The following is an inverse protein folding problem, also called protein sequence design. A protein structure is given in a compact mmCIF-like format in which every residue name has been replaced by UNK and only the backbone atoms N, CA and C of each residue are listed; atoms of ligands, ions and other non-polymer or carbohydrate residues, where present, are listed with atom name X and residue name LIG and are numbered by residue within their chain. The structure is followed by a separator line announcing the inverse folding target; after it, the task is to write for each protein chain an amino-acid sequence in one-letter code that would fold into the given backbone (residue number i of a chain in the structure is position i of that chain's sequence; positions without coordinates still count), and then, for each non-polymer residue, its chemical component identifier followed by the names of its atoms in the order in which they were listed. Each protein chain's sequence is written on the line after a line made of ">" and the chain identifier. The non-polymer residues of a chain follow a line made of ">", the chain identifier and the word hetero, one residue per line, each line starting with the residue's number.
data_IF_071922990821
#
_entry.id   IF_071922990821
#
_cell.length_a   1.000
_cell.length_b   1.000
_cell.length_c   1.000
_cell.angle_alpha   90.00
_cell.angle_beta   90.00
_cell.angle_gamma   90.00
#
_symmetry.space_group_name_H-M   'P 1'
#
loop_
_entity.id
_entity.type
_entity.pdbx_description
1 polymer ?
#
# COMPACT_ATOMS: atom_id res chain seq x y z
N UNK A 1 0.45 15.87 15.91
CA UNK A 1 2.08 15.80 14.50
C UNK A 1 2.44 15.62 15.51
N UNK A 2 2.60 16.68 16.21
CA UNK A 2 4.17 16.99 17.35
C UNK A 2 4.68 15.93 17.95
N UNK A 3 4.15 15.22 18.53
CA UNK A 3 4.41 13.99 19.19
C UNK A 3 5.09 13.03 18.35
N UNK A 4 4.43 12.56 17.00
CA UNK A 4 5.21 11.72 15.95
C UNK A 4 6.07 12.62 15.62
N UNK A 5 6.38 13.86 15.66
CA UNK A 5 7.22 14.53 14.70
C UNK A 5 8.54 14.54 15.93
N UNK A 6 8.52 14.36 16.67
CA UNK A 6 9.57 14.28 17.66
C UNK A 6 10.58 12.97 17.71
N UNK A 7 9.72 11.96 17.48
CA UNK A 7 10.19 10.52 17.78
C UNK A 7 10.51 9.92 15.95
N UNK A 8 10.04 10.98 15.15
CA UNK A 8 10.31 10.47 13.71
C UNK A 8 11.89 10.42 13.50
N UNK A 9 12.69 9.50 12.53
CA UNK A 9 14.05 9.53 12.20
C UNK A 9 14.15 9.21 10.72
N UNK A 10 13.75 10.70 10.00
CA UNK A 10 13.36 10.38 8.49
C UNK A 10 15.03 10.60 7.95
N UNK A 11 16.01 10.99 8.77
CA UNK A 11 17.39 10.51 8.33
C UNK A 11 17.67 9.12 8.12
N UNK A 12 16.64 8.35 8.91
CA UNK A 12 17.03 6.65 8.86
C UNK A 12 16.13 6.15 7.97
N UNK A 13 15.32 6.55 7.01
CA UNK A 13 14.00 5.72 6.46
C UNK A 13 15.32 4.89 5.53
N UNK A 14 14.76 3.75 5.39
CA UNK A 14 15.54 2.48 4.78
C UNK A 14 14.72 1.40 3.87
N UNK A 15 13.46 3.01 3.34
CA UNK A 15 12.72 2.62 2.17
C UNK A 15 11.58 2.37 2.50
N UNK A 16 10.65 3.40 3.62
CA UNK A 16 9.49 3.36 3.74
C UNK A 16 8.78 4.28 2.78
N UNK A 17 9.51 4.67 1.62
CA UNK A 17 8.84 5.54 0.49
C UNK A 17 8.56 4.28 -0.50
N UNK A 18 9.47 3.05 -0.52
CA UNK A 18 9.31 1.82 -1.75
C UNK A 18 8.05 1.35 -1.18
N UNK A 19 8.08 1.06 0.75
CA UNK A 19 7.21 0.54 0.82
C UNK A 19 5.28 1.24 1.01
N UNK A 20 5.88 2.34 1.17
CA UNK A 20 4.44 3.06 0.12
C UNK A 20 3.46 3.08 -0.79
N UNK A 21 4.58 2.93 -2.16
CA UNK A 21 4.27 2.46 -3.40
C UNK A 21 3.41 0.76 -3.29
N UNK A 22 4.46 -0.09 -2.42
CA UNK A 22 3.19 -1.55 -2.42
C UNK A 22 2.73 -1.57 -1.83
N UNK A 23 2.28 -0.71 -0.49
CA UNK A 23 1.27 0.01 -0.27
C UNK A 23 -0.33 -0.26 -1.05
N UNK A 24 -0.25 1.33 -2.06
CA UNK A 24 -0.28 1.59 -2.99
C UNK A 24 -1.20 0.59 -3.82
N UNK A 25 -0.82 -0.17 -4.52
CA UNK A 25 -0.56 -1.61 -5.12
C UNK A 25 -1.23 -2.13 -4.20
N UNK A 26 -1.15 -2.72 -3.25
CA UNK A 26 -2.31 -3.63 -2.58
C UNK A 26 -3.41 -2.64 -2.32
N UNK A 27 -3.69 -1.32 -1.35
CA UNK A 27 -4.72 -0.74 -1.28
C UNK A 27 -5.64 -0.55 -2.80
N UNK A 28 -5.49 -0.18 -3.94
CA UNK A 28 -5.90 -0.54 -5.29
C UNK A 28 -6.16 -1.30 -5.49
N UNK A 29 -5.50 -2.73 -5.55
CA UNK A 29 -5.94 -4.01 -5.47
C UNK A 29 -7.49 -4.35 -4.44
N UNK A 30 -7.16 -4.00 -3.54
CA UNK A 30 -8.35 -4.03 -2.15
C UNK A 30 -9.43 -3.46 -2.85
N UNK A 31 -9.38 -2.06 -3.45
CA UNK A 31 -10.44 -1.44 -3.61
C UNK A 31 -10.93 -1.29 -5.32
N UNK A 32 -10.46 -2.46 -6.02
CA UNK A 32 -10.55 -2.89 -7.68
C UNK A 32 -10.29 -1.73 -8.20
N UNK A 33 -9.35 -1.24 -8.55
CA UNK A 33 -9.19 0.18 -8.77
C UNK A 33 -8.76 -0.60 -10.40
N UNK A 34 -9.43 -0.61 -11.39
CA UNK A 34 -9.31 -1.36 -13.11
C UNK A 34 -7.88 -1.36 -13.77
N UNK A 35 -7.11 -0.09 -13.32
CA UNK A 35 -6.06 0.48 -13.86
C UNK A 35 -5.20 -0.46 -13.50
N UNK A 36 -5.57 -1.19 -12.14
CA UNK A 36 -3.96 -1.98 -11.53
C UNK A 36 -4.57 -3.47 -11.79
N UNK A 37 -6.02 -3.89 -11.05
CA UNK A 37 -6.46 -4.99 -11.05
C UNK A 37 -5.88 -5.50 -12.55
N UNK A 38 -6.83 -5.11 -13.61
CA UNK A 38 -6.60 -5.64 -14.99
C UNK A 38 -5.51 -6.02 -15.15
N UNK A 39 -4.37 -5.26 -15.32
CA UNK A 39 -2.52 -5.40 -15.47
C UNK A 39 -2.31 -6.78 -14.72
N UNK A 40 -2.32 -7.10 -13.24
CA UNK A 40 -1.94 -7.86 -12.30
C UNK A 40 -3.19 -9.52 -12.71
N UNK A 41 -4.17 -8.86 -13.33
CA UNK A 41 -5.24 -10.02 -13.72
C UNK A 41 -4.07 -10.84 -14.67
N UNK A 42 -4.11 -10.02 -16.03
CA UNK A 42 -3.72 -10.50 -16.75
C UNK A 42 -2.38 -11.05 -16.61
N UNK A 43 -1.48 -10.24 -16.21
CA UNK A 43 -0.18 -10.83 -15.51
C UNK A 43 -0.16 -11.91 -15.04
N UNK A 44 -1.39 -12.63 -13.97
CA UNK A 44 -1.59 -13.85 -13.16
C UNK A 44 -1.72 -14.75 -14.17
N UNK A 45 -3.13 -14.35 -15.27
CA UNK A 45 -3.41 -15.48 -16.22
C UNK A 45 -1.98 -15.82 -17.37
N UNK A 46 -1.10 -15.05 -17.87
CA UNK A 46 0.11 -15.36 -18.41
C UNK A 46 0.82 -16.44 -18.25
N UNK A 47 0.74 -15.90 -16.18
CA UNK A 47 1.95 -16.57 -15.45
C UNK A 47 1.49 -18.22 -15.30
N UNK A 48 0.24 -18.73 -15.45
CA UNK A 48 -0.36 -19.14 -14.85
C UNK A 48 -1.91 -19.79 -15.70
N UNK A 49 -2.31 -20.90 -16.33
CA UNK A 49 -3.36 -21.32 -16.60
C UNK A 49 -4.51 -21.60 -15.78
N UNK A 50 -3.97 -21.78 -14.31
CA UNK A 50 -5.23 -21.45 -13.15
C UNK A 50 -5.64 -20.05 -12.75
N UNK A 51 -5.06 -19.25 -13.53
CA UNK A 51 -5.59 -18.06 -13.55
C UNK A 51 -6.30 -17.01 -14.66
N UNK A 52 -6.34 -18.33 -15.86
CA UNK A 52 -6.86 -17.44 -17.13
C UNK A 52 -8.15 -16.64 -16.93
N UNK A 53 -8.99 -17.28 -16.20
CA UNK A 53 -10.43 -16.96 -16.13
C UNK A 53 -10.46 -16.35 -15.00
N UNK A 54 -9.61 -15.71 -14.14
CA UNK A 54 -9.56 -14.94 -12.79
C UNK A 54 -9.85 -13.23 -13.45
N UNK A 55 -10.79 -13.00 -12.56
CA UNK A 55 -11.21 -10.94 -12.87
C UNK A 55 -10.87 -10.05 -11.66
N UNK A 56 -10.89 -10.38 -10.64
CA UNK A 56 -10.72 -10.25 -9.32
C UNK A 56 -9.46 -10.30 -8.46
N UNK A 57 -8.09 -10.49 -9.31
CA UNK A 57 -7.14 -10.56 -8.05
C UNK A 57 -7.54 -10.12 -6.51
N UNK A 58 -6.75 -10.91 -5.75
CA UNK A 58 -6.76 -10.65 -4.47
C UNK A 58 -5.28 -10.19 -4.48
N UNK A 59 -4.96 -9.36 -2.97
CA UNK A 59 -3.36 -9.35 -2.58
C UNK A 59 -3.69 -9.37 -1.00
N UNK A 60 -2.48 -10.26 -0.31
CA UNK A 60 -2.17 -10.37 0.70
C UNK A 60 -0.46 -9.70 0.86
N UNK A 61 -0.75 -8.62 1.93
CA UNK A 61 0.50 -7.93 2.02
C UNK A 61 1.82 -8.75 2.77
N UNK A 62 2.85 -9.06 2.10
CA UNK A 62 3.88 -9.80 2.91
C UNK A 62 5.12 -8.70 3.18
N UNK A 63 6.26 -9.30 3.45
CA UNK A 63 7.24 -8.49 3.50
C UNK A 63 8.05 -9.11 4.48
N UNK A 64 9.31 -9.52 4.52
CA UNK A 64 10.31 -10.49 6.21
C UNK A 64 10.40 -9.17 7.08
N UNK A 65 10.65 -7.89 6.33
CA UNK A 65 11.46 -6.76 7.20
C UNK A 65 10.22 -6.99 8.19
N UNK A 66 8.45 -6.76 7.90
CA UNK A 66 7.38 -6.26 8.30
C UNK A 66 6.76 -7.38 8.98
N UNK A 67 7.36 -9.12 8.82
CA UNK A 67 7.27 -10.09 9.73
C UNK A 67 7.88 -10.00 11.07
N UNK A 68 8.80 -9.14 11.23
CA UNK A 68 9.27 -9.00 12.33
C UNK A 68 8.30 -8.03 13.87
N UNK A 69 7.45 -7.53 13.09
CA UNK A 69 6.46 -7.01 14.07
C UNK A 69 5.55 -8.00 14.68
N UNK A 70 5.16 -8.13 15.43
CA UNK A 70 4.02 -8.99 16.44
C UNK A 70 2.76 -9.23 15.38
N UNK A 71 2.39 -10.34 15.22
CA UNK A 71 1.20 -10.85 14.99
C UNK A 71 1.00 -10.82 13.48
N UNK A 72 1.74 -10.11 12.84
CA UNK A 72 1.61 -10.00 11.60
C UNK A 72 1.64 -10.76 10.49
N UNK A 73 2.49 -12.23 10.87
CA UNK A 73 2.52 -13.59 10.12
C UNK A 73 1.40 -14.60 10.26
N UNK A 74 0.91 -13.92 11.92
CA UNK A 74 -0.03 -15.12 11.70
C UNK A 74 -1.30 -14.63 11.38
N UNK A 75 -1.48 -13.05 11.57
CA UNK A 75 -3.03 -12.84 10.60
C UNK A 75 -2.53 -13.50 8.77
N UNK A 76 -1.64 -13.11 8.29
CA UNK A 76 -1.00 -13.99 7.23
C UNK A 76 -1.12 -15.10 6.62
N UNK A 77 -1.72 -15.86 8.51
CA UNK A 77 -1.55 -17.28 7.87
C UNK A 77 -3.18 -17.47 7.77
N UNK A 78 -3.81 -17.06 8.68
CA UNK A 78 -4.98 -16.79 9.55
C UNK A 78 -6.14 -16.59 8.27
N UNK A 79 -5.87 -15.12 7.04
CA UNK A 79 -5.96 -14.48 6.03
C UNK A 79 -6.14 -15.48 4.75
N UNK A 80 -5.10 -16.22 4.57
CA UNK A 80 -4.99 -17.14 3.68
C UNK A 80 -5.82 -18.70 3.87
N UNK A 81 -5.65 -19.04 5.20
CA UNK A 81 -6.45 -20.46 5.36
C UNK A 81 -5.73 -21.75 5.34
N UNK A 82 -5.86 -22.60 5.62
CA UNK A 82 -5.58 -23.86 6.09
C UNK A 82 -4.69 -24.63 5.26
N UNK A 83 -5.89 -24.41 3.83
CA UNK A 83 -6.20 -25.09 2.34
C UNK A 83 -5.11 -24.48 1.77
N UNK A 84 -4.90 -23.03 1.87
CA UNK A 84 -3.96 -22.88 1.09
C UNK A 84 -2.51 -23.13 0.17
N UNK A 85 -2.43 -22.07 -1.08
CA UNK A 85 -1.00 -23.32 -1.74
C UNK A 85 -0.59 -21.95 -2.66
N UNK A 86 1.09 -21.90 -2.35
CA UNK A 86 1.51 -21.18 -2.93
C UNK A 86 2.13 -22.07 -4.58
N UNK A 87 1.77 -21.29 -5.49
CA UNK A 87 2.04 -21.88 -6.74
C UNK A 87 3.68 -21.23 -7.24
N UNK A 88 4.72 -22.53 -7.67
CA UNK A 88 5.78 -22.11 -7.78
C UNK A 88 6.04 -21.88 -8.68
N UNK A 89 7.48 -21.60 -9.08
CA UNK A 89 7.93 -22.00 -10.48
C UNK A 89 8.20 -23.25 -11.62
N UNK A 90 7.89 -23.53 -12.57
CA UNK A 90 7.70 -24.86 -12.95
C UNK A 90 6.85 -26.08 -12.80
N UNK A 91 6.95 -26.79 -13.35
CA UNK A 91 5.78 -28.38 -13.27
C UNK A 91 5.96 -29.08 -11.73
N UNK A 92 4.64 -29.63 -11.29
CA UNK A 92 4.88 -30.28 -9.82
C UNK A 92 3.25 -29.78 -9.01
N UNK A 93 3.78 -30.83 -7.47
CA UNK A 93 2.94 -30.22 -6.79
C UNK A 93 3.12 -28.47 -5.99
N UNK A 94 1.66 -27.90 -5.65
CA UNK A 94 2.37 -26.52 -5.40
C UNK A 94 2.69 -26.95 -3.29
N UNK A 95 3.06 -25.83 -2.69
CA UNK A 95 3.60 -26.15 -1.34
C UNK A 95 2.42 -25.04 -0.61
N UNK A 96 2.27 -26.03 0.73
CA UNK A 96 1.21 -25.46 1.38
C UNK A 96 1.41 -24.24 2.14
N UNK A 97 0.68 -23.04 2.17
CA UNK A 97 1.17 -21.78 2.11
C UNK A 97 1.37 -21.84 3.63
N UNK A 98 0.59 -21.89 4.55
CA UNK A 98 0.90 -21.70 6.26
C UNK A 98 2.47 -21.96 6.35
N UNK A 99 2.91 -23.40 6.29
CA UNK A 99 4.01 -24.22 6.24
C UNK A 99 5.36 -23.54 6.19
N UNK A 100 5.43 -22.66 5.08
CA UNK A 100 6.67 -22.04 4.11
C UNK A 100 6.62 -20.58 4.10
N UNK A 101 5.27 -20.23 4.66
CA UNK A 101 5.43 -18.72 4.93
C UNK A 101 6.66 -18.26 6.59
N UNK A 102 6.22 -18.82 7.44
CA UNK A 102 6.90 -18.73 8.48
C UNK A 102 8.28 -18.81 8.25
N UNK A 103 8.80 -20.19 7.44
CA UNK A 103 10.23 -19.91 6.95
C UNK A 103 10.50 -18.62 6.14
N UNK A 104 9.67 -18.09 5.58
CA UNK A 104 10.13 -17.53 4.46
C UNK A 104 10.60 -15.97 5.11
N UNK A 105 9.86 -16.01 6.14
CA UNK A 105 9.64 -14.78 6.97
C UNK A 105 11.27 -14.59 7.72
N UNK A 106 11.73 -15.57 7.70
CA UNK A 106 13.34 -15.69 8.14
C UNK A 106 14.28 -14.71 7.46
N UNK A 107 13.68 -14.63 6.10
CA UNK A 107 14.72 -13.40 5.52
C UNK A 107 15.60 -14.43 4.42
N UNK A 108 16.57 -13.66 4.71
CA UNK A 108 17.77 -14.29 3.62
C UNK A 108 18.10 -15.61 4.09
N UNK A 109 18.17 -15.74 5.95
CA UNK A 109 18.76 -17.07 6.54
C UNK A 109 17.38 -17.97 6.03
N UNK A 110 16.70 -18.22 5.34
CA UNK A 110 15.41 -18.97 5.12
C UNK A 110 16.17 -19.54 3.62
N UNK A 111 17.00 -19.04 3.07
CA UNK A 111 17.27 -19.63 1.50
C UNK A 111 17.97 -20.88 1.53
N UNK A 112 18.67 -21.17 2.19
CA UNK A 112 19.91 -22.60 2.23
C UNK A 112 18.53 -23.41 2.84
N UNK A 113 17.58 -23.14 3.34
CA UNK A 113 16.67 -24.39 3.91
C UNK A 113 14.99 -24.28 2.99
N UNK A 114 14.89 -23.48 2.02
CA UNK A 114 13.39 -23.30 1.55
C UNK A 114 14.24 -24.08 0.02
N UNK A 115 13.07 -24.88 -0.52
CA UNK A 115 13.49 -25.87 -1.85
C UNK A 115 13.59 -24.53 -2.68
N UNK A 116 14.79 -25.67 -3.63
CA UNK A 116 15.02 -25.23 -5.30
C UNK A 116 13.94 -24.09 -5.81
N UNK A 117 12.77 -24.64 -5.78
CA UNK A 117 11.31 -23.95 -6.17
C UNK A 117 11.10 -22.75 -5.74
N UNK A 118 11.39 -22.34 -4.84
CA UNK A 118 10.94 -21.42 -3.80
C UNK A 118 11.59 -20.40 -2.89
N UNK A 119 12.93 -20.68 -3.57
CA UNK A 119 14.08 -19.88 -3.08
C UNK A 119 14.41 -18.67 -2.44
N UNK A 120 13.87 -17.91 -2.93
CA UNK A 120 13.79 -16.55 -3.41
C UNK A 120 12.13 -16.03 -3.06
N UNK A 121 11.08 -17.00 -2.28
CA UNK A 121 10.28 -16.30 -2.11
C UNK A 121 10.04 -15.27 -0.62
N UNK A 122 11.18 -15.76 -0.19
CA UNK A 122 11.52 -14.29 1.07
C UNK A 122 11.48 -13.54 0.59
N UNK A 123 11.81 -12.59 -0.08
CA UNK A 123 12.08 -11.57 -0.90
C UNK A 123 10.52 -10.92 -1.87
N UNK A 124 9.51 -11.40 -1.34
CA UNK A 124 7.93 -11.53 -1.96
C UNK A 124 7.75 -9.99 -1.05
N UNK A 125 7.20 -9.42 -1.58
CA UNK A 125 6.62 -8.16 -1.47
C UNK A 125 4.80 -7.85 -0.73
N UNK A 126 4.27 -8.81 -2.16
CA UNK A 126 2.90 -9.06 -1.94
C UNK A 126 3.01 -10.90 -2.72
N UNK A 127 1.70 -11.32 -1.44
CA UNK A 127 1.15 -12.79 -2.60
C UNK A 127 -0.09 -12.41 -3.10
N UNK A 128 -0.55 -12.45 -4.46
CA UNK A 128 -1.57 -12.32 -5.06
C UNK A 128 -2.28 -13.97 -5.61
N UNK A 129 -3.77 -13.82 -4.93
CA UNK A 129 -4.54 -14.67 -5.77
C UNK A 129 -5.79 -14.58 -6.53
N UNK A 130 -6.35 -15.64 -6.57
CA UNK A 130 -7.63 -15.77 -7.20
C UNK A 130 -9.18 -15.29 -6.15
N UNK A 131 -9.88 -14.95 -6.62
CA UNK A 131 -10.92 -15.08 -5.69
C UNK A 131 -11.50 -15.59 -4.79
N UNK A 132 -11.51 -17.17 -4.84
CA UNK A 132 -11.14 -18.55 -3.92
C UNK A 132 -10.10 -17.97 -3.09
N UNK A 133 -9.16 -17.23 -2.53
CA UNK A 133 -8.32 -17.12 -1.91
C UNK A 133 -7.45 -18.16 -1.80
N UNK A 134 -7.57 -19.31 -2.66
CA UNK A 134 -6.84 -21.11 -2.37
C UNK A 134 -5.42 -20.98 -2.66
N UNK A 135 -5.38 -20.17 -3.91
CA UNK A 135 -4.11 -20.29 -5.09
C UNK A 135 -3.09 -18.59 -5.10
N UNK A 136 -1.90 -18.78 -4.04
CA UNK A 136 -0.90 -17.42 -3.95
C UNK A 136 0.09 -17.92 -4.88
N UNK A 137 0.44 -16.74 -5.69
CA UNK A 137 1.65 -16.56 -6.14
C UNK A 137 2.27 -15.53 -5.40
N UNK A 138 3.84 -15.15 -5.19
CA UNK A 138 4.62 -14.18 -4.75
C UNK A 138 5.03 -13.50 -5.62
N UNK A 139 4.75 -12.04 -5.65
CA UNK A 139 4.69 -10.80 -6.24
C UNK A 139 6.16 -9.92 -5.67
N UNK A 140 6.87 -9.27 -6.53
CA UNK A 140 7.61 -8.26 -5.91
C UNK A 140 7.28 -6.79 -6.58
N UNK A 141 7.03 -5.79 -5.85
CA UNK A 141 6.70 -4.72 -6.02
C UNK A 141 7.67 -3.50 -5.55
N UNK A 142 7.84 -2.82 -6.92
CA UNK A 142 9.38 -1.74 -6.68
C UNK A 142 8.93 -0.65 -7.16
N UNK A 143 9.07 0.25 -6.51
CA UNK A 143 8.82 2.06 -7.63
C UNK A 143 9.70 2.45 -8.00
N UNK A 144 11.05 1.08 -8.26
CA UNK A 144 11.69 1.56 -9.34
C UNK A 144 12.13 0.28 -10.71
N UNK A 145 12.02 -0.14 -11.18
CA UNK A 145 12.07 -1.27 -12.23
C UNK A 145 12.95 -1.92 -12.59
N UNK A 146 14.65 -1.22 -12.14
CA UNK A 146 15.75 -1.64 -12.05
C UNK A 146 16.55 -2.42 -10.84
N UNK A 147 15.77 -1.71 -9.95
CA UNK A 147 15.68 -2.42 -8.54
C UNK A 147 14.88 -3.65 -8.53
N UNK A 148 14.34 -4.34 -9.25
CA UNK A 148 13.40 -5.58 -9.19
C UNK A 148 14.58 -6.76 -9.12
N UNK A 149 14.14 -7.49 -8.36
CA UNK A 149 15.06 -8.78 -8.51
C UNK A 149 13.60 -10.19 -9.07
N UNK A 150 14.79 -10.69 -9.24
CA UNK A 150 14.17 -12.04 -9.72
C UNK A 150 14.46 -13.10 -9.35
N UNK A 151 13.90 -14.28 -8.94
CA UNK A 151 14.57 -16.01 -9.28
C UNK A 151 13.01 -16.58 -8.31
N UNK A 152 13.75 -17.99 -7.97
CA UNK A 152 12.99 -19.05 -8.20
C UNK A 152 11.97 -18.72 -6.82
N UNK A 153 10.63 -19.08 -7.26
CA UNK A 153 9.70 -18.55 -6.22
C UNK A 153 9.06 -17.33 -6.49
N UNK A 154 9.53 -16.32 -7.05
CA UNK A 154 9.07 -14.79 -7.38
C UNK A 154 8.42 -15.13 -8.78
N UNK A 155 7.25 -14.79 -9.08
CA UNK A 155 6.60 -14.95 -10.41
C UNK A 155 5.78 -14.28 -11.20
N UNK A 156 5.40 -12.89 -10.31
CA UNK A 156 5.22 -11.32 -10.85
C UNK A 156 6.24 -10.08 -10.25
N UNK A 157 6.12 -9.28 -11.43
CA UNK A 157 6.60 -7.70 -10.57
C UNK A 157 5.78 -7.00 -10.98
N UNK A 158 5.41 -6.02 -9.88
CA UNK A 158 4.73 -4.83 -10.21
C UNK A 158 5.34 -3.96 -9.95
N UNK A 159 5.40 -2.98 -11.17
CA UNK A 159 6.59 -2.09 -11.40
C UNK A 159 5.55 -0.62 -11.81
N UNK A 160 5.90 0.62 -11.69
CA UNK A 160 5.24 1.37 -12.50
C UNK A 160 6.07 1.56 -13.88
N UNK A 161 5.29 2.70 -15.07
CA UNK A 161 5.84 2.74 -16.06
C UNK A 161 6.99 3.84 -15.87
N UNK A 162 8.28 3.43 -17.07
CA UNK A 162 9.20 4.86 -17.20
C UNK A 162 9.75 5.12 -18.42
N UNK A 163 10.15 6.00 -18.60
CA UNK A 163 11.15 6.49 -19.99
C UNK A 163 11.32 5.27 -20.47
N UNK A 164 12.06 4.14 -20.05
CA UNK A 164 12.67 3.15 -20.86
C UNK A 164 11.68 1.86 -20.68
N UNK A 165 10.38 1.98 -20.20
CA UNK A 165 9.62 0.57 -19.70
C UNK A 165 7.89 1.12 -19.83
N UNK A 166 7.68 0.69 -20.77
CA UNK A 166 6.05 1.44 -21.79
C UNK A 166 5.13 0.45 -20.40
N UNK A 167 3.80 1.06 -20.13
CA UNK A 167 2.70 0.25 -19.26
C UNK A 167 2.31 -0.78 -20.03
N UNK A 168 1.50 -1.60 -19.89
CA UNK A 168 1.09 -3.22 -19.89
C UNK A 168 1.88 -4.25 -19.19
N UNK A 169 1.56 -5.47 -19.96
CA UNK A 169 2.23 -7.20 -19.51
C UNK A 169 3.09 -7.75 -20.52
N UNK A 170 4.32 -8.26 -19.98
CA UNK A 170 5.55 -9.08 -20.25
C UNK A 170 5.84 -9.94 -19.46
N UNK A 171 6.90 -10.20 -20.23
CA UNK A 171 7.96 -11.23 -19.52
C UNK A 171 9.53 -10.76 -19.67
N UNK A 172 10.05 -10.87 -18.23
CA UNK A 172 11.02 -10.20 -18.21
C UNK A 172 11.76 -10.71 -17.17
N UNK A 173 13.15 -11.04 -17.33
CA UNK A 173 14.39 -12.02 -15.91
C UNK A 173 13.40 -13.13 -15.14
N UNK A 174 12.52 -13.68 -15.85
CA UNK A 174 11.61 -14.65 -15.32
C UNK A 174 10.53 -14.57 -14.11
N UNK A 175 10.13 -13.32 -14.55
CA UNK A 175 8.93 -12.44 -13.62
C UNK A 175 8.13 -11.94 -15.11
N UNK A 176 6.63 -12.28 -14.91
CA UNK A 176 5.69 -11.36 -15.62
C UNK A 176 5.99 -10.34 -14.97
N UNK A 177 5.77 -9.52 -15.46
CA UNK A 177 5.92 -7.85 -14.96
C UNK A 177 4.24 -7.22 -15.65
N UNK A 178 3.36 -6.96 -14.50
CA UNK A 178 2.73 -5.80 -14.38
C UNK A 178 3.12 -4.67 -14.65
N UNK A 179 3.27 -3.82 -15.65
CA UNK A 179 3.77 -2.05 -15.83
C UNK A 179 2.40 -1.39 -15.84
N UNK A 180 2.23 -0.77 -14.67
CA UNK A 180 0.79 -0.15 -14.37
C UNK A 180 1.44 1.41 -14.95
N UNK A 181 0.26 1.97 -15.88
CA UNK A 181 0.44 3.31 -16.63
C UNK A 181 0.72 4.28 -15.58
N UNK A 182 1.54 5.44 -15.60
CA UNK A 182 1.85 6.45 -15.09
C UNK A 182 1.41 7.81 -15.54
N UNK A 183 0.47 7.78 -16.25
CA UNK A 183 0.14 8.95 -17.35
C UNK A 183 0.22 10.22 -16.56
N UNK A 184 -0.40 10.51 -15.38
CA UNK A 184 -0.19 11.57 -14.74
C UNK A 184 0.89 11.60 -13.40
N UNK A 185 1.64 11.25 -13.49
CA UNK A 185 2.52 11.17 -12.52
C UNK A 185 2.33 10.73 -11.41
N UNK A 186 1.39 10.08 -10.85
CA UNK A 186 1.27 8.97 -9.21
C UNK A 186 2.56 9.13 -9.07
N UNK A 187 3.42 8.61 -9.04
CA UNK A 187 5.05 8.40 -8.92
C UNK A 187 5.60 9.93 -8.18
N UNK A 188 5.58 10.55 -9.21
CA UNK A 188 5.69 11.41 -8.68
C UNK A 188 4.73 12.66 -7.50
N UNK A 189 3.07 12.42 -7.46
CA UNK A 189 2.30 12.70 -6.43
C UNK A 189 2.69 12.48 -5.41
N UNK A 190 3.20 11.20 -5.15
CA UNK A 190 3.41 10.69 -4.27
C UNK A 190 4.18 10.81 -3.54
N UNK A 191 5.78 10.80 -4.75
CA UNK A 191 6.76 11.34 -3.99
C UNK A 191 7.25 12.91 -3.06
N UNK A 192 6.13 13.49 -4.16
CA UNK A 192 5.75 15.48 -3.19
C UNK A 192 5.44 15.10 -2.19
N UNK A 193 4.23 14.81 -1.99
CA UNK A 193 3.15 14.02 -0.84
C UNK A 193 4.14 13.65 0.40
N UNK A 194 4.41 12.39 0.14
CA UNK A 194 5.75 12.04 0.89
C UNK A 194 6.68 13.25 1.10
N UNK A 195 7.33 14.02 0.82
CA UNK A 195 8.32 15.16 0.72
C UNK A 195 7.11 15.98 1.65
N UNK A 196 6.02 16.50 1.83
CA UNK A 196 5.52 17.59 2.03
C UNK A 196 5.13 16.93 3.45
N UNK A 197 4.53 15.79 3.66
CA UNK A 197 4.19 15.34 5.18
C UNK A 197 5.90 15.41 5.28
N UNK A 198 6.86 14.79 5.46
CA UNK A 198 8.21 15.01 6.48
C UNK A 198 8.73 16.14 6.20
N UNK A 199 8.81 16.81 5.22
CA UNK A 199 9.17 18.52 5.67
C UNK A 199 8.27 19.15 6.69
N UNK A 200 6.60 18.71 6.60
CA UNK A 200 6.05 19.40 7.78
C UNK A 200 5.99 18.42 9.41
N UNK A 201 6.58 17.54 8.96
CA UNK A 201 7.44 16.26 10.22
C UNK A 201 8.49 17.06 10.61
N UNK A 202 9.28 17.62 9.74
CA UNK A 202 10.78 18.12 10.37
C UNK A 202 10.63 19.54 10.44
N UNK A 203 10.16 20.63 9.83
CA UNK A 203 9.01 21.62 11.36
C UNK A 203 8.74 21.58 12.46
N UNK A 204 7.65 20.78 12.86
CA UNK A 204 6.86 20.43 13.71
C UNK A 204 7.60 19.85 14.89
N UNK A 205 8.63 18.97 14.18
CA UNK A 205 9.73 18.54 15.24
C UNK A 205 11.21 19.24 15.54
N UNK A 206 11.36 20.12 14.51
CA UNK A 206 12.61 21.27 14.95
C UNK A 206 13.66 20.19 14.69
N UNK A 207 13.65 19.30 13.69
CA UNK A 207 14.71 18.42 12.80
C UNK A 207 15.51 19.73 12.04
N UNK A 208 16.76 19.47 11.71
CA UNK A 208 17.59 19.28 10.51
C UNK A 208 17.08 19.23 9.51
N UNK A 209 16.77 20.22 8.67
CA UNK A 209 16.34 20.33 7.00
C UNK A 209 17.06 19.57 6.08
N UNK A 210 16.19 18.79 5.50
CA UNK A 210 16.99 17.81 4.80
C UNK A 210 17.38 18.78 3.53
N UNK A 211 18.31 17.67 2.61
CA UNK A 211 18.70 18.40 1.47
C UNK A 211 17.98 19.06 0.78
N UNK A 212 17.99 20.20 -0.19
CA UNK A 212 17.47 21.17 -1.22
C UNK A 212 16.46 20.01 -2.40
N UNK A 213 17.40 19.23 -2.94
CA UNK A 213 16.51 18.17 -3.79
C UNK A 213 15.00 17.73 -3.30
N UNK A 214 15.14 17.56 -1.89
CA UNK A 214 13.79 16.65 -1.38
C UNK A 214 12.92 17.93 -1.03
N UNK A 215 13.15 19.02 -1.50
CA UNK A 215 11.80 20.03 -1.36
C UNK A 215 10.86 19.77 -2.16
N UNK A 216 9.49 20.07 -1.34
CA UNK A 216 8.48 19.27 -1.91
C UNK A 216 8.14 20.75 -2.92
N UNK A 217 7.44 20.28 -4.39
CA UNK A 217 6.83 21.36 -4.82
C UNK A 217 6.11 22.44 -4.30
N UNK A 218 5.08 23.45 -4.96
CA UNK A 218 4.71 24.43 -4.68
C UNK A 218 3.52 24.14 -4.28
N UNK A 219 2.96 23.42 -4.89
CA UNK A 219 1.69 22.25 -4.54
C UNK A 219 1.93 21.73 -2.99
N UNK A 220 2.47 20.77 -3.21
CA UNK A 220 2.79 20.23 -2.20
C UNK A 220 2.98 20.66 -0.91
N UNK A 221 3.69 21.84 -0.90
CA UNK A 221 3.96 22.74 0.20
C UNK A 221 2.61 23.22 0.43
N UNK A 222 1.89 23.49 -0.39
CA UNK A 222 0.35 23.75 0.90
C UNK A 222 -0.17 23.21 1.49
N UNK A 223 -0.17 21.62 0.99
CA UNK A 223 -0.56 21.05 1.83
C UNK A 223 0.61 20.51 3.24
N UNK A 224 1.97 20.62 2.97
CA UNK A 224 3.12 21.09 4.49
C UNK A 224 2.53 21.99 4.55
N UNK A 225 2.09 23.08 4.63
CA UNK A 225 1.28 23.82 5.68
C UNK A 225 0.09 24.07 6.11
N UNK A 226 -0.68 23.13 5.44
CA UNK A 226 -1.82 22.86 6.37
C UNK A 226 -1.95 22.11 7.66
N UNK A 227 -1.19 20.83 7.01
CA UNK A 227 -0.85 20.10 8.25
C UNK A 227 -0.02 20.59 9.54
N UNK A 228 0.84 22.03 8.93
CA UNK A 228 1.80 22.73 10.42
C UNK A 228 1.04 23.40 10.73
N UNK A 229 -0.37 23.55 10.66
CA UNK A 229 -1.50 24.40 11.24
C UNK A 229 -2.12 23.66 12.53
N UNK A 230 -1.89 22.04 12.26
CA UNK A 230 -2.80 21.28 13.02
C UNK A 230 -1.64 20.74 14.07
N UNK A 231 -0.98 20.92 14.92
CA UNK A 231 0.60 20.56 15.48
C UNK A 231 0.41 19.41 16.02
N UNK A 232 -1.28 19.77 17.30
CA UNK A 232 -1.80 19.19 18.11
C UNK A 232 -2.29 18.20 17.97
N UNK A 233 -3.13 18.17 16.63
CA UNK A 233 -4.08 16.80 16.48
C UNK A 233 -3.51 15.35 16.33
N UNK A 234 -4.36 14.80 16.17
CA UNK A 234 -3.44 13.01 16.43
C UNK A 234 -3.44 12.47 15.16
N UNK A 235 -2.55 11.43 14.86
CA UNK A 235 -2.33 11.23 13.25
C UNK A 235 -3.47 10.75 13.10
N UNK A 236 -4.12 10.03 13.30
CA UNK A 236 -5.49 9.38 13.18
C UNK A 236 -6.47 10.41 13.02
N UNK A 237 -6.37 11.73 13.30
CA UNK A 237 -7.33 12.86 13.13
C UNK A 237 -7.36 13.66 11.61
N UNK A 238 -6.12 13.52 11.68
CA UNK A 238 -5.19 14.01 10.34
C UNK A 238 -5.28 13.08 9.58
N UNK A 239 -5.59 12.20 9.08
CA UNK A 239 -6.00 11.12 7.94
C UNK A 239 -6.96 11.00 7.77
N UNK A 240 -8.14 11.38 8.76
CA UNK A 240 -9.34 11.04 8.50
C UNK A 240 -9.83 12.57 7.60
N UNK A 241 -9.39 13.58 8.26
CA UNK A 241 -9.45 14.65 7.24
C UNK A 241 -8.74 14.84 6.35
N UNK A 242 -7.48 14.42 5.69
CA UNK A 242 -7.72 14.05 4.20
C UNK A 242 -8.17 12.90 3.52
N UNK A 243 -8.60 12.08 3.80
CA UNK A 243 -9.67 10.97 3.25
C UNK A 243 -10.96 11.85 3.07
N UNK A 244 -11.41 12.86 3.75
CA UNK A 244 -12.39 13.52 3.74
C UNK A 244 -12.37 14.85 2.92
N UNK A 245 -10.84 15.02 2.68
CA UNK A 245 -10.61 16.03 1.83
C UNK A 245 -10.50 15.21 0.36
N UNK A 246 -9.74 14.15 -0.11
CA UNK A 246 -9.24 13.54 -1.26
C UNK A 246 -10.60 12.96 -2.04
N UNK A 247 -11.74 12.98 -0.85
CA UNK A 247 -13.52 12.14 -1.43
C UNK A 247 -14.68 13.45 -1.60
N UNK A 248 -13.78 14.92 -2.00
CA UNK A 248 -14.76 16.35 -1.82
C UNK A 248 -15.39 16.12 -3.40
N UNK A 249 -15.03 14.96 -4.51
CA UNK A 249 -15.29 15.22 -6.00
C UNK A 249 -16.30 13.66 -6.31
N UNK A 250 -15.93 13.03 -5.45
CA UNK A 250 -16.71 11.62 -5.84
C UNK A 250 -18.32 11.70 -5.11
N UNK A 251 -19.21 11.64 -6.30
CA UNK A 251 -20.42 12.05 -6.05
C UNK A 251 -21.07 10.59 -5.69
N UNK A 252 -22.32 10.15 -4.61
CA UNK A 252 -23.66 11.40 -4.14
C UNK A 252 -23.53 10.49 -2.85
N UNK A 253 -24.01 11.12 -1.64
CA UNK A 253 -25.23 10.12 -0.66
C UNK A 253 -26.41 10.86 -0.47
N UNK A 254 -27.12 10.28 -0.87
CA UNK A 254 -28.40 10.95 -1.09
C UNK A 254 -29.03 11.08 0.33
N UNK A 255 -28.65 11.93 0.96
CA UNK A 255 -29.28 12.13 2.69
C UNK A 255 -31.27 12.38 2.11
N UNK A 256 -31.70 11.54 2.49
CA UNK A 256 -33.33 11.40 2.77
C UNK A 256 -34.03 11.75 4.21
N UNK A 257 -33.81 12.97 4.67
CA UNK A 257 -34.63 12.92 6.32
C UNK A 257 -35.67 12.14 5.96
N UNK A 258 -35.89 11.35 6.77
CA UNK A 258 -37.26 10.21 7.10
C UNK A 258 -37.76 11.17 8.38
N UNK A 259 -38.51 11.72 8.40
CA UNK A 259 -39.18 12.35 9.31
C UNK A 259 -40.00 11.07 10.23
N UNK A 260 -38.80 10.75 11.63
CA UNK A 260 -39.64 10.47 12.38
C UNK A 260 -40.19 10.98 13.44
N UNK A 261 -41.39 11.00 13.85
CA UNK A 261 -42.27 11.34 14.80
C UNK A 261 -41.13 11.84 16.59
N UNK A 262 -40.29 12.54 16.73
CA UNK A 262 -39.47 12.54 18.24
C UNK A 262 -40.79 12.83 18.73
N UNK A 263 -40.51 12.14 20.00
CA UNK A 263 -41.72 12.18 21.28
C UNK A 263 -41.26 12.89 21.92
N UNK A 264 -42.20 14.02 22.44
CA UNK A 264 -41.93 15.25 22.99
C UNK A 264 -41.02 15.65 23.94
N UNK A 265 -40.17 14.35 24.20
CA UNK A 265 -39.92 14.61 25.69
C UNK A 265 -37.95 15.06 25.00
N UNK A 266 -38.11 14.41 23.59
CA UNK A 266 -36.27 14.48 22.73
C UNK A 266 -36.56 15.84 22.59
N UNK A 267 -36.36 17.17 23.67
CA UNK A 267 -35.89 18.34 23.36
C UNK A 267 -34.37 18.29 23.81
N UNK A 268 -33.29 17.96 22.86
CA UNK A 268 -31.82 18.26 22.93
C UNK A 268 -31.24 19.73 23.14
N UNK A 269 -31.63 19.90 24.38
CA UNK A 269 -30.51 21.41 24.45
C UNK A 269 -29.68 20.98 23.88
N UNK A 270 -29.27 21.71 22.72
CA UNK A 270 -28.05 21.93 22.15
C UNK A 270 -27.07 23.43 23.37
N UNK A 271 -26.48 22.91 23.58
CA UNK A 271 -25.63 23.71 24.66
C UNK A 271 -24.48 23.06 23.86
N UNK A 272 -23.67 23.63 22.86
CA UNK A 272 -22.61 23.55 22.21
C UNK A 272 -21.13 23.43 23.07
N UNK A 273 -21.11 22.51 22.93
CA UNK A 273 -19.82 21.60 23.84
C UNK A 273 -18.57 22.60 23.39
N UNK A 274 -18.10 23.32 23.99
CA UNK A 274 -16.82 24.19 23.73
C UNK A 274 -15.87 23.43 23.01
N UNK A 275 -15.59 23.39 21.43
CA UNK A 275 -14.98 22.33 20.96
C UNK A 275 -13.28 23.06 21.39
N UNK A 276 -12.73 21.64 22.04
CA UNK A 276 -11.55 22.19 22.92
C UNK A 276 -10.45 22.56 21.98
N UNK A 277 -10.53 21.90 20.41
CA UNK A 277 -9.56 21.89 19.84
C UNK A 277 -10.26 22.15 18.62
N UNK A 278 -9.80 23.01 17.56
CA UNK A 278 -10.43 23.26 16.21
C UNK A 278 -10.00 21.57 15.68
N UNK A 279 -10.93 20.70 15.11
CA UNK A 279 -10.88 20.22 14.29
C UNK A 279 -10.12 19.89 12.77
N UNK A 280 -8.86 19.11 12.37
CA UNK A 280 -8.51 19.41 11.43
C UNK A 280 -9.08 19.85 10.31
N UNK A 281 -9.03 20.42 9.27
CA UNK A 281 -9.93 20.82 8.19
C UNK A 281 -8.76 21.36 6.70
N UNK A 282 -9.35 20.60 6.05
CA UNK A 282 -8.00 20.62 4.64
C UNK A 282 -8.95 21.56 3.56
N UNK A 283 -8.34 22.48 3.37
CA UNK A 283 -9.13 23.36 1.98
C UNK A 283 -8.06 22.45 0.86
N UNK A 284 -9.50 22.76 -0.40
CA UNK A 284 -8.87 22.24 -1.72
C UNK A 284 -7.80 22.81 -2.06
N UNK A 285 -7.23 22.06 -2.77
CA UNK A 285 -5.83 22.20 -3.51
C UNK A 285 -5.95 22.53 -4.99
N UNK A 286 -5.87 23.48 -5.63
CA UNK A 286 -6.01 23.55 -7.27
C UNK A 286 -5.60 22.71 -7.49
#
# INVERSE_FOLDING_TARGET
>A
MRQLSKIARLERDKGMKGDGFEWAVHEAIVGAEPSVTELVARAMGRMSRKYKDMQEPQSLLFGYERAKYLGFLDAVVEDAGDSAVLLPDGQGRPFGFGPWVTVAAQGVRAEPILAERIKKVWKTDLFFSDEDGFRYTAATIKSNWKQLESGPGLRIGVVPEAKDLRAGVRFQDGLWLAVLPDPDGFMGMFNDAYSAVAAAVCTLGRHSRPAYFLKPTAKAQRLQRQLEKYPTAKVVEIEHALNEAAQQHLISVDHKLLSVRAPGWLHMNETRTPIIAPRPRFEPLD
#
